data_IF_252651852240
#
_entry.id   IF_252651852240
#
_cell.length_a   1.000
_cell.length_b   1.000
_cell.length_c   1.000
_cell.angle_alpha   90.00
_cell.angle_beta   90.00
_cell.angle_gamma   90.00
#
_symmetry.space_group_name_H-M   'P 1'
#
loop_
_entity.id
_entity.type
_entity.pdbx_description
1 polymer ?
#
# COMPACT_ATOMS: atom_id res chain seq x y z
N UNK A 1 -67.70 26.86 13.32
CA UNK A 1 -66.64 27.24 12.44
C UNK A 1 -65.10 27.27 13.45
N UNK A 2 -65.00 27.67 14.89
CA UNK A 2 -63.63 27.59 16.01
C UNK A 2 -63.21 26.39 16.11
N UNK A 3 -64.03 25.46 15.65
CA UNK A 3 -63.43 24.31 16.52
C UNK A 3 -62.79 23.53 14.98
N UNK A 4 -63.69 23.53 13.73
CA UNK A 4 -63.00 23.14 12.33
C UNK A 4 -61.52 23.92 12.54
N UNK A 5 -61.20 24.98 12.97
CA UNK A 5 -59.90 25.77 12.99
C UNK A 5 -58.85 25.08 13.48
N UNK A 6 -59.27 24.87 14.77
CA UNK A 6 -58.37 24.83 15.82
C UNK A 6 -57.93 22.69 15.43
N UNK A 7 -58.86 22.06 15.15
CA UNK A 7 -58.23 20.98 14.20
C UNK A 7 -57.45 20.54 13.34
N UNK A 8 -58.03 21.92 12.53
CA UNK A 8 -56.84 21.91 11.10
C UNK A 8 -55.34 22.40 11.66
N UNK A 9 -55.58 23.02 12.51
CA UNK A 9 -53.81 23.87 13.26
C UNK A 9 -53.24 22.67 13.57
N UNK A 10 -53.73 21.98 14.92
CA UNK A 10 -53.31 20.76 15.74
C UNK A 10 -52.82 19.88 14.82
N UNK A 11 -53.48 19.14 13.20
CA UNK A 11 -53.32 18.80 12.18
C UNK A 11 -51.70 18.57 12.15
N UNK A 12 -51.96 20.33 11.24
CA UNK A 12 -50.50 21.32 10.67
C UNK A 12 -49.55 21.00 11.35
N UNK A 13 -49.73 21.04 13.07
CA UNK A 13 -48.26 21.20 13.49
C UNK A 13 -48.06 19.96 13.75
N UNK A 14 -48.98 18.75 13.66
CA UNK A 14 -48.36 17.59 13.69
C UNK A 14 -47.56 16.95 12.61
N UNK A 15 -47.65 17.47 11.46
CA UNK A 15 -46.96 17.37 10.03
C UNK A 15 -45.95 18.03 10.25
N UNK A 16 -45.85 19.24 10.94
CA UNK A 16 -44.63 19.76 10.52
C UNK A 16 -43.46 19.56 11.53
N UNK A 17 -43.74 18.91 12.83
CA UNK A 17 -43.20 17.94 14.04
C UNK A 17 -42.74 16.99 13.27
N UNK A 18 -43.32 15.91 12.24
CA UNK A 18 -43.26 14.79 11.82
C UNK A 18 -42.25 14.83 10.60
N UNK A 19 -42.17 16.37 9.81
CA UNK A 19 -41.40 16.26 8.91
C UNK A 19 -40.11 17.53 9.38
N UNK A 20 -39.82 17.86 10.59
CA UNK A 20 -39.11 18.00 11.55
C UNK A 20 -38.05 17.03 11.62
N UNK A 21 -38.51 15.90 12.04
CA UNK A 21 -37.72 14.66 12.94
C UNK A 21 -37.26 14.23 11.87
N UNK A 22 -37.86 13.70 10.74
CA UNK A 22 -37.80 13.77 9.65
C UNK A 22 -36.46 13.92 8.73
N UNK A 23 -36.55 15.05 8.59
CA UNK A 23 -35.53 15.89 8.15
C UNK A 23 -34.45 16.15 9.02
N UNK A 24 -34.25 15.56 10.44
CA UNK A 24 -33.51 15.43 11.60
C UNK A 24 -32.43 14.18 11.10
N UNK A 25 -32.92 12.98 11.02
CA UNK A 25 -32.58 11.69 10.42
C UNK A 25 -31.53 11.97 9.49
N UNK A 26 -31.93 12.68 8.63
CA UNK A 26 -30.91 13.19 7.20
C UNK A 26 -29.65 13.77 7.07
N UNK A 27 -29.12 14.26 8.83
CA UNK A 27 -28.26 14.62 8.92
C UNK A 27 -26.80 13.84 9.96
N UNK A 28 -27.00 12.60 10.08
CA UNK A 28 -26.35 11.81 10.71
C UNK A 28 -25.54 10.77 9.78
N UNK A 29 -25.26 10.99 8.67
CA UNK A 29 -24.33 10.10 7.87
C UNK A 29 -23.07 10.61 7.09
N UNK A 30 -22.32 11.65 7.83
CA UNK A 30 -21.14 12.47 7.49
C UNK A 30 -19.79 10.95 7.68
N UNK A 31 -19.35 10.66 7.47
CA UNK A 31 -17.97 10.31 7.78
C UNK A 31 -16.93 11.39 8.48
N UNK A 32 -16.48 11.64 9.65
CA UNK A 32 -16.23 12.82 10.32
C UNK A 32 -14.89 12.32 10.30
N UNK A 33 -14.30 13.86 9.75
CA UNK A 33 -12.89 14.32 9.49
C UNK A 33 -11.96 13.57 9.58
N UNK A 34 -11.99 13.07 11.28
CA UNK A 34 -10.88 12.56 12.22
C UNK A 34 -10.64 10.84 11.34
N UNK A 35 -11.98 10.68 10.30
CA UNK A 35 -11.11 9.24 10.46
C UNK A 35 -10.75 9.26 9.05
N UNK A 36 -10.61 10.38 8.43
CA UNK A 36 -10.10 10.46 7.21
C UNK A 36 -8.68 11.40 7.35
N UNK A 37 -8.38 12.14 8.46
CA UNK A 37 -6.85 12.63 8.49
C UNK A 37 -6.36 11.20 8.77
N UNK A 38 -4.70 11.55 8.23
CA UNK A 38 -3.46 10.83 8.99
C UNK A 38 -2.62 11.24 10.03
N UNK A 39 -1.80 10.53 10.37
CA UNK A 39 -1.14 10.87 11.57
C UNK A 39 -1.72 11.97 12.13
N UNK A 40 -2.48 12.00 13.30
CA UNK A 40 -3.20 12.75 14.40
C UNK A 40 -2.45 12.30 15.78
N UNK A 41 -2.18 13.75 16.12
CA UNK A 41 -1.75 13.41 17.75
C UNK A 41 -3.26 13.00 18.84
N UNK A 42 -2.86 12.63 19.28
CA UNK A 42 -4.44 11.73 20.49
C UNK A 42 -4.08 12.70 21.80
N UNK A 43 -4.87 13.67 22.18
CA UNK A 43 -4.95 14.19 22.87
C UNK A 43 -4.53 14.26 24.51
N UNK A 44 -3.94 12.69 24.50
CA UNK A 44 -3.52 12.14 25.76
C UNK A 44 -1.81 12.35 25.80
N UNK A 45 -1.07 12.64 24.53
CA UNK A 45 0.56 12.58 24.09
C UNK A 45 0.96 14.09 24.70
N UNK A 46 1.61 13.98 25.55
CA UNK A 46 2.72 15.04 25.68
C UNK A 46 3.37 15.75 24.98
N UNK A 47 3.20 16.82 24.30
CA UNK A 47 4.28 17.21 22.80
C UNK A 47 5.66 16.84 22.81
N UNK A 48 5.72 16.54 22.05
CA UNK A 48 7.96 16.40 22.16
C UNK A 48 8.78 14.94 22.70
N UNK A 49 8.24 14.19 22.19
CA UNK A 49 9.37 12.95 22.03
C UNK A 49 10.00 13.13 20.84
N UNK A 50 11.34 13.39 20.57
CA UNK A 50 11.83 13.57 19.18
C UNK A 50 11.60 11.99 18.61
N UNK A 51 10.83 12.00 17.24
CA UNK A 51 10.58 10.88 16.59
C UNK A 51 11.95 10.07 16.34
N UNK A 52 12.68 9.53 16.98
CA UNK A 52 13.48 8.31 16.74
C UNK A 52 12.67 7.51 15.82
N UNK A 53 12.84 7.62 14.79
CA UNK A 53 12.14 6.50 13.64
C UNK A 53 12.81 5.43 14.33
N UNK A 54 12.22 4.24 14.46
CA UNK A 54 12.50 2.74 14.66
C UNK A 54 13.31 2.81 13.66
N UNK A 55 14.72 1.98 14.10
CA UNK A 55 15.65 1.70 12.96
C UNK A 55 15.02 0.49 12.31
N UNK A 56 14.78 0.52 11.21
CA UNK A 56 14.17 -0.24 10.35
C UNK A 56 15.54 -1.71 10.39
N UNK A 57 15.52 -2.88 10.50
CA UNK A 57 16.27 -4.11 10.90
C UNK A 57 16.33 -4.25 8.96
N UNK A 58 17.60 -4.00 8.75
CA UNK A 58 17.60 -4.44 6.89
C UNK A 58 17.22 -5.91 6.81
N UNK A 59 16.80 -5.32 5.28
CA UNK A 59 16.10 -6.79 4.98
C UNK A 59 16.66 -7.54 4.21
N UNK A 60 16.74 -8.70 4.86
CA UNK A 60 17.41 -10.07 4.38
C UNK A 60 16.63 -10.72 3.52
N UNK A 61 17.68 -11.62 2.51
CA UNK A 61 17.03 -11.91 0.99
C UNK A 61 15.70 -13.41 1.34
N UNK A 62 14.92 -13.59 0.96
CA UNK A 62 14.01 -14.44 0.76
C UNK A 62 13.92 -15.05 -0.75
N UNK A 63 13.25 -16.63 -0.66
CA UNK A 63 12.65 -17.10 -1.96
C UNK A 63 12.28 -16.10 -2.50
N UNK A 64 12.34 -16.06 -3.93
CA UNK A 64 11.24 -15.48 -4.88
C UNK A 64 12.02 -14.17 -5.44
N UNK A 65 12.95 -13.36 -4.12
CA UNK A 65 13.41 -12.25 -4.25
C UNK A 65 14.78 -12.19 -5.93
N UNK A 66 14.45 -11.19 -6.25
CA UNK A 66 15.09 -11.36 -7.49
C UNK A 66 16.25 -9.84 -7.56
N UNK A 67 17.54 -10.51 -7.98
CA UNK A 67 18.26 -9.09 -7.56
C UNK A 67 19.00 -8.73 -9.00
N UNK A 68 19.35 -7.43 -9.52
CA UNK A 68 19.96 -6.88 -10.25
C UNK A 68 21.59 -7.15 -9.61
N UNK A 69 22.32 -7.58 -10.48
CA UNK A 69 23.98 -7.91 -9.82
C UNK A 69 24.86 -6.86 -11.17
N UNK A 70 25.49 -6.14 -11.06
CA UNK A 70 26.13 -5.43 -12.22
C UNK A 70 27.56 -5.76 -11.88
N UNK A 71 28.72 -5.77 -12.49
CA UNK A 71 29.90 -6.49 -12.72
C UNK A 71 30.98 -4.81 -13.28
N UNK A 72 31.35 -4.29 -12.65
CA UNK A 72 32.32 -3.35 -13.24
C UNK A 72 33.98 -3.27 -13.03
N UNK A 73 34.65 -2.94 -14.16
CA UNK A 73 36.18 -3.28 -14.14
C UNK A 73 36.91 -2.53 -14.83
N UNK A 74 37.89 -2.03 -14.55
CA UNK A 74 39.36 -0.80 -15.30
C UNK A 74 38.72 -1.31 -17.25
N UNK A 75 39.01 -2.77 -16.89
CA UNK A 75 39.05 -3.49 -18.46
C UNK A 75 37.54 -3.59 -18.77
N UNK A 76 36.50 -3.04 -19.27
CA UNK A 76 34.93 -3.67 -19.22
C UNK A 76 35.23 -5.27 -20.15
N UNK A 77 36.16 -5.97 -21.14
CA UNK A 77 36.34 -7.23 -21.55
C UNK A 77 36.31 -8.74 -20.50
N UNK A 78 36.60 -8.06 -19.38
CA UNK A 78 37.03 -8.91 -18.68
C UNK A 78 36.03 -9.00 -17.45
N UNK A 79 35.05 -8.55 -17.40
CA UNK A 79 33.49 -8.48 -16.81
C UNK A 79 32.10 -9.01 -17.56
N UNK A 80 32.99 -8.62 -19.32
CA UNK A 80 31.53 -8.76 -20.12
C UNK A 80 30.86 -10.71 -20.06
N UNK A 81 31.65 -11.46 -19.72
CA UNK A 81 31.02 -12.77 -19.39
C UNK A 81 30.09 -12.85 -18.54
N UNK A 82 30.21 -11.96 -17.59
CA UNK A 82 29.63 -12.63 -16.06
C UNK A 82 27.89 -11.60 -16.61
N UNK A 83 28.13 -10.31 -16.85
CA UNK A 83 27.23 -9.62 -17.72
C UNK A 83 26.39 -10.17 -18.54
N UNK A 84 26.27 -11.17 -19.71
CA UNK A 84 26.36 -12.04 -20.49
C UNK A 84 24.63 -11.86 -20.51
N UNK A 85 23.84 -11.80 -19.40
CA UNK A 85 22.26 -12.10 -19.84
C UNK A 85 21.85 -10.14 -20.10
N UNK A 86 22.72 -9.64 -20.09
CA UNK A 86 22.54 -8.11 -20.63
C UNK A 86 23.26 -7.61 -22.33
N UNK A 87 23.29 -9.14 -22.93
CA UNK A 87 23.75 -8.64 -23.90
C UNK A 87 23.17 -9.72 -25.20
N UNK A 88 21.96 -10.26 -24.88
CA UNK A 88 21.08 -10.76 -26.51
C UNK A 88 20.45 -9.38 -26.68
N UNK A 89 20.94 -9.63 -27.96
CA UNK A 89 20.46 -7.79 -28.95
C UNK A 89 19.23 -7.32 -29.41
N UNK A 90 18.38 -7.73 -28.24
CA UNK A 90 16.98 -7.20 -28.71
C UNK A 90 16.36 -6.01 -28.14
N UNK A 91 17.19 -4.84 -28.02
CA UNK A 91 17.40 -3.13 -28.00
C UNK A 91 16.34 -2.99 -27.71
N UNK A 92 15.07 -3.74 -27.27
CA UNK A 92 14.35 -2.82 -27.14
C UNK A 92 13.15 -3.18 -25.71
N UNK A 93 13.86 -4.10 -25.23
CA UNK A 93 13.29 -4.12 -23.42
C UNK A 93 14.20 -3.50 -22.60
N UNK A 94 13.52 -2.27 -22.55
CA UNK A 94 14.19 -1.10 -21.68
C UNK A 94 14.80 -2.35 -19.96
N UNK A 95 16.18 -1.94 -20.15
CA UNK A 95 16.71 -2.97 -18.99
C UNK A 95 16.25 -2.84 -17.64
N UNK A 96 15.66 -1.40 -17.22
CA UNK A 96 15.05 -1.03 -16.34
C UNK A 96 13.25 -0.87 -16.32
N UNK A 97 12.97 -1.69 -16.88
CA UNK A 97 11.65 -2.34 -17.36
C UNK A 97 10.90 -3.06 -16.52
N UNK A 98 9.98 -3.13 -16.02
CA UNK A 98 9.86 -4.61 -14.79
C UNK A 98 9.99 -5.92 -15.21
N UNK A 99 9.64 -6.08 -16.93
CA UNK A 99 10.13 -7.28 -17.78
C UNK A 99 11.29 -8.00 -18.27
N UNK A 100 12.02 -6.61 -18.13
CA UNK A 100 13.38 -6.57 -18.23
C UNK A 100 14.35 -7.18 -16.86
N UNK A 101 13.80 -6.41 -15.63
CA UNK A 101 14.50 -7.18 -14.52
C UNK A 101 14.05 -8.39 -14.10
N UNK A 102 12.54 -9.20 -14.89
CA UNK A 102 12.33 -10.28 -14.60
C UNK A 102 12.84 -11.14 -15.27
N UNK A 103 13.30 -10.61 -16.38
CA UNK A 103 14.58 -11.61 -17.67
C UNK A 103 15.75 -12.03 -16.94
N UNK A 104 16.45 -10.82 -16.82
CA UNK A 104 17.33 -10.35 -16.92
C UNK A 104 18.75 -10.62 -15.34
N UNK A 105 17.29 -10.57 -14.29
CA UNK A 105 17.90 -10.63 -13.00
C UNK A 105 18.06 -11.96 -12.89
N UNK A 106 18.59 -12.11 -11.40
CA UNK A 106 19.32 -13.22 -10.66
C UNK A 106 18.05 -13.26 -9.53
N UNK A 107 17.27 -14.22 -9.82
CA UNK A 107 16.35 -14.97 -9.06
C UNK A 107 16.46 -15.76 -7.85
N UNK A 108 16.28 -15.61 -6.82
CA UNK A 108 16.94 -16.64 -5.09
C UNK A 108 15.26 -17.64 -5.62
N UNK A 109 16.30 -18.92 -5.44
CA UNK A 109 15.97 -20.58 -5.47
C UNK A 109 14.40 -20.95 -4.76
N UNK A 110 14.07 -21.72 -4.49
CA UNK A 110 13.66 -22.06 -3.32
C UNK A 110 14.61 -22.95 -2.23
N UNK A 111 15.58 -22.87 -2.95
CA UNK A 111 17.04 -23.35 -1.86
C UNK A 111 17.80 -22.52 -1.58
N UNK A 112 17.30 -21.36 -1.92
CA UNK A 112 18.34 -20.23 -1.46
C UNK A 112 18.81 -19.57 -2.13
N UNK A 113 19.12 -20.24 -3.41
CA UNK A 113 20.56 -19.93 -4.14
C UNK A 113 19.80 -19.22 -5.18
N UNK A 114 21.17 -18.34 -5.95
CA UNK A 114 20.98 -17.14 -7.00
C UNK A 114 21.87 -18.37 -8.03
N UNK A 115 21.68 -18.51 -9.44
CA UNK A 115 22.86 -18.80 -10.37
C UNK A 115 23.04 -17.94 -11.46
N UNK A 116 24.57 -17.72 -11.16
CA UNK A 116 25.65 -16.59 -11.96
C UNK A 116 25.88 -17.20 -12.74
N UNK A 117 26.59 -16.91 -14.32
CA UNK A 117 27.10 -17.25 -14.88
C UNK A 117 28.58 -17.28 -14.33
N UNK A 118 29.64 -18.38 -14.33
CA UNK A 118 31.28 -19.02 -14.44
C UNK A 118 30.98 -19.30 -12.67
N UNK A 119 29.97 -18.14 -11.75
CA UNK A 119 30.38 -18.40 -10.55
C UNK A 119 29.38 -19.91 -10.16
N UNK A 120 28.11 -19.88 -10.56
CA UNK A 120 27.42 -21.20 -10.20
C UNK A 120 26.67 -21.16 -9.03
N UNK A 121 25.72 -21.73 -8.66
CA UNK A 121 25.53 -21.53 -7.19
C UNK A 121 25.98 -20.74 -6.09
N UNK A 122 25.14 -19.60 -5.81
CA UNK A 122 25.71 -18.87 -4.71
C UNK A 122 24.75 -18.64 -3.71
N UNK A 123 24.20 -19.44 -2.49
CA UNK A 123 23.73 -18.73 -0.97
C UNK A 123 23.50 -17.45 -1.03
N UNK A 124 22.35 -16.74 -0.78
CA UNK A 124 21.88 -15.60 -0.89
C UNK A 124 20.74 -15.39 0.48
N UNK A 125 20.00 -16.85 0.82
CA UNK A 125 18.96 -16.85 1.74
C UNK A 125 19.42 -16.29 3.06
N UNK A 126 18.60 -14.55 3.19
CA UNK A 126 18.62 -14.26 4.61
C UNK A 126 19.84 -13.68 4.70
N UNK A 127 20.59 -13.34 3.94
CA UNK A 127 21.67 -12.50 3.73
C UNK A 127 21.38 -10.80 3.58
N UNK A 128 22.05 -9.82 3.84
CA UNK A 128 21.61 -8.65 3.10
C UNK A 128 21.94 -8.10 1.57
N UNK A 129 21.66 -7.26 0.93
CA UNK A 129 22.24 -7.06 -0.21
C UNK A 129 23.64 -6.97 -0.32
N UNK A 130 24.15 -6.11 0.82
CA UNK A 130 25.24 -5.88 0.92
C UNK A 130 26.26 -7.06 1.41
N UNK A 131 25.76 -7.94 2.43
CA UNK A 131 26.58 -9.25 2.55
C UNK A 131 26.39 -9.74 1.57
N UNK A 132 25.76 -9.62 0.63
CA UNK A 132 25.85 -10.27 -0.90
C UNK A 132 26.44 -10.25 -1.59
N UNK A 133 27.07 -8.43 -1.96
CA UNK A 133 27.63 -7.50 -2.51
C UNK A 133 28.98 -8.50 -1.83
N UNK A 134 29.09 -8.27 -0.93
CA UNK A 134 31.00 -8.80 -0.28
C UNK A 134 31.36 -9.72 -0.54
N UNK A 135 29.93 -10.93 -0.38
CA UNK A 135 30.62 -12.45 -0.98
C UNK A 135 30.57 -12.43 -2.44
N UNK A 136 29.76 -12.33 -3.35
CA UNK A 136 30.21 -12.11 -4.46
C UNK A 136 31.74 -11.92 -4.69
N UNK A 137 31.62 -10.81 -4.43
CA UNK A 137 33.41 -9.44 -4.68
C UNK A 137 34.57 -10.65 -4.04
N UNK A 138 34.11 -11.21 -2.66
CA UNK A 138 35.12 -11.93 -2.47
C UNK A 138 35.59 -13.28 -3.35
N UNK A 139 34.59 -13.91 -3.77
CA UNK A 139 34.81 -15.34 -4.58
C UNK A 139 35.37 -14.95 -5.86
N UNK A 140 34.91 -13.80 -6.52
CA UNK A 140 35.46 -13.30 -7.96
C UNK A 140 37.10 -12.95 -7.91
N UNK A 141 36.86 -12.13 -6.86
CA UNK A 141 38.66 -12.12 -6.74
C UNK A 141 39.59 -12.96 -6.17
N UNK A 142 39.11 -14.57 -5.43
CA UNK A 142 39.79 -15.37 -4.81
C UNK A 142 40.16 -16.06 -6.29
N UNK A 143 38.83 -16.31 -7.02
CA UNK A 143 38.86 -17.20 -8.29
C UNK A 143 39.29 -16.88 -9.41
N UNK A 144 38.61 -15.33 -9.79
CA UNK A 144 38.91 -14.84 -11.22
C UNK A 144 39.75 -13.51 -11.36
N UNK A 145 39.66 -12.41 -10.41
CA UNK A 145 40.55 -11.24 -10.79
C UNK A 145 41.70 -10.97 -9.68
N UNK A 146 42.33 -10.72 -10.26
CA UNK A 146 43.87 -9.80 -9.22
C UNK A 146 43.07 -8.47 -8.83
N UNK A 147 43.47 -8.03 -7.57
CA UNK A 147 43.37 -7.13 -6.53
C UNK A 147 43.74 -5.65 -8.09
N UNK A 148 44.37 -5.53 -8.89
CA UNK A 148 45.13 -4.52 -9.86
C UNK A 148 43.34 -4.24 -10.61
N UNK A 149 42.78 -5.38 -10.80
CA UNK A 149 41.36 -4.87 -11.65
C UNK A 149 40.40 -4.10 -11.53
N UNK A 150 40.36 -3.94 -9.57
CA UNK A 150 39.69 -2.93 -9.57
C UNK A 150 38.15 -3.11 -9.83
N UNK A 151 37.76 -4.39 -9.33
CA UNK A 151 36.45 -5.33 -9.57
C UNK A 151 35.56 -4.24 -8.63
N UNK A 152 34.21 -3.77 -9.14
CA UNK A 152 33.64 -2.84 -8.79
C UNK A 152 32.12 -3.91 -8.60
N UNK A 153 31.09 -4.60 -7.31
CA UNK A 153 30.06 -5.11 -7.89
C UNK A 153 29.18 -4.28 -7.04
N UNK A 154 27.95 -4.53 -8.44
CA UNK A 154 26.82 -3.70 -7.46
C UNK A 154 25.86 -4.40 -7.82
N UNK A 155 25.39 -4.70 -6.57
CA UNK A 155 23.86 -5.53 -6.20
C UNK A 155 22.66 -4.64 -5.37
N UNK A 156 21.67 -4.95 -6.06
CA UNK A 156 20.30 -4.69 -5.73
C UNK A 156 19.31 -5.27 -6.25
N UNK A 157 18.27 -4.76 -4.93
CA UNK A 157 16.78 -5.56 -5.48
C UNK A 157 16.27 -5.38 -6.46
N UNK A 158 15.68 -6.02 -7.59
CA UNK A 158 15.35 -5.77 -8.70
C UNK A 158 13.56 -4.93 -8.26
N UNK A 159 13.86 -4.27 -7.93
CA UNK A 159 12.30 -3.30 -6.98
C UNK A 159 11.88 -3.93 -5.92
N UNK A 160 11.19 -3.06 -5.05
CA UNK A 160 10.11 -3.29 -4.09
C UNK A 160 9.09 -2.92 -4.27
N UNK A 161 8.72 -4.77 -4.72
CA UNK A 161 7.17 -5.40 -4.73
C UNK A 161 6.32 -5.31 -3.52
N UNK A 162 5.22 -4.70 -3.60
CA UNK A 162 4.06 -5.27 -2.70
C UNK A 162 2.46 -5.58 -3.46
N UNK A 163 1.82 -6.05 -3.21
CA UNK A 163 0.02 -5.86 -3.40
C UNK A 163 -0.56 -5.14 -2.25
N UNK A 164 -1.45 -4.11 -3.34
CA UNK A 164 -2.56 -3.44 -2.80
C UNK A 164 -4.01 -3.44 -2.89
N UNK A 165 -4.79 -3.77 -2.07
CA UNK A 165 -6.13 -4.52 -2.35
C UNK A 165 -7.38 -3.25 -1.59
N UNK A 166 -8.87 -3.66 -2.21
CA UNK A 166 -9.47 -2.67 -1.48
C UNK A 166 -9.97 -1.25 -1.40
N UNK A 167 -10.28 -0.28 -0.23
CA UNK A 167 -10.50 0.86 -0.88
C UNK A 167 -9.24 2.12 -0.95
N UNK A 168 -8.47 1.52 -2.50
CA UNK A 168 -7.32 2.48 -3.10
C UNK A 168 -7.96 3.04 -3.64
N UNK A 169 -7.35 3.79 -3.92
CA UNK A 169 -7.57 4.88 -5.90
C UNK A 169 -7.03 3.67 -7.22
N UNK A 170 -6.15 2.85 -6.57
CA UNK A 170 -5.53 2.11 -7.82
C UNK A 170 -4.88 0.53 -7.06
N UNK A 171 -5.44 -0.48 -7.15
CA UNK A 171 -5.27 -1.80 -6.76
C UNK A 171 -4.67 -2.43 -7.70
N UNK A 172 -3.74 -3.66 -7.36
CA UNK A 172 -2.60 -4.71 -8.06
C UNK A 172 -1.87 -4.46 -7.00
N UNK A 173 -0.94 -5.21 -8.05
CA UNK A 173 0.30 -5.30 -7.51
C UNK A 173 1.46 -4.06 -8.22
N UNK A 174 2.26 -3.64 -7.03
CA UNK A 174 3.01 -1.96 -7.22
C UNK A 174 4.40 -2.42 -7.39
N UNK A 175 5.44 -2.10 -8.26
CA UNK A 175 7.01 -2.06 -8.10
C UNK A 175 7.16 -0.79 -8.02
N UNK A 176 8.51 -0.18 -6.66
CA UNK A 176 8.93 0.84 -6.84
C UNK A 176 10.74 0.97 -6.38
N UNK A 177 11.32 1.29 -7.07
CA UNK A 177 12.52 1.30 -7.32
C UNK A 177 13.80 2.40 -6.19
N UNK A 178 13.20 1.86 -5.19
CA UNK A 178 13.49 2.16 -3.72
C UNK A 178 14.09 0.92 -2.97
N UNK A 179 14.88 1.23 -2.00
CA UNK A 179 15.38 0.33 -1.21
C UNK A 179 14.68 -0.44 0.19
N UNK A 180 13.76 0.97 0.49
CA UNK A 180 13.00 1.07 1.45
C UNK A 180 11.64 2.04 1.14
N UNK A 181 10.35 1.09 1.86
CA UNK A 181 9.07 2.00 1.50
C UNK A 181 8.49 2.01 2.51
N UNK A 182 7.84 2.69 3.26
CA UNK A 182 7.06 2.72 4.02
C UNK A 182 5.20 2.85 3.48
N UNK A 183 4.56 2.24 4.57
CA UNK A 183 3.40 2.44 4.29
C UNK A 183 2.22 2.87 3.55
N UNK A 184 2.42 4.68 3.67
CA UNK A 184 2.75 5.73 3.38
C UNK A 184 2.72 5.98 1.98
N UNK A 185 3.74 6.00 1.58
CA UNK A 185 4.41 6.16 0.40
C UNK A 185 4.00 5.00 -0.73
N UNK A 186 3.99 3.56 0.06
CA UNK A 186 2.73 2.68 -0.81
C UNK A 186 1.41 2.91 -1.19
N UNK A 187 0.62 3.39 -0.14
CA UNK A 187 -0.68 4.10 -0.19
C UNK A 187 -0.68 5.17 -0.97
N UNK A 188 0.04 6.02 -0.97
CA UNK A 188 0.22 7.12 -2.21
C UNK A 188 0.73 6.55 -3.26
N UNK A 189 1.27 5.82 -3.69
CA UNK A 189 1.26 5.25 -5.24
C UNK A 189 0.56 4.25 -5.61
N UNK A 190 -0.80 3.80 -4.85
CA UNK A 190 -1.47 3.54 -4.93
C UNK A 190 -2.85 4.23 -5.38
N UNK A 191 -2.61 5.64 -5.28
CA UNK A 191 -3.36 6.55 -5.45
C UNK A 191 -4.92 6.99 -3.82
N UNK A 192 -3.83 7.01 -3.05
CA UNK A 192 -4.39 6.96 -1.78
C UNK A 192 -5.54 6.27 -1.23
N UNK A 193 -6.15 6.29 -0.36
CA UNK A 193 -7.02 5.67 0.47
C UNK A 193 -8.60 6.21 0.02
N UNK A 194 -9.85 5.56 -0.59
CA UNK A 194 -11.21 6.20 -0.64
C UNK A 194 -11.67 6.79 0.29
N UNK A 195 -12.21 7.57 0.39
CA UNK A 195 -13.27 8.77 1.18
C UNK A 195 -14.13 7.54 1.94
N UNK A 196 -14.09 6.17 1.20
CA UNK A 196 -15.24 4.92 2.12
C UNK A 196 -14.03 4.23 2.24
N UNK A 197 -12.83 4.19 2.59
CA UNK A 197 -11.84 3.57 3.32
C UNK A 197 -11.35 3.36 4.85
N UNK A 198 -10.91 2.41 5.13
CA UNK A 198 -10.96 2.58 6.85
C UNK A 198 -9.27 2.67 6.66
N UNK A 199 -8.74 3.96 7.03
CA UNK A 199 -7.55 4.48 7.60
C UNK A 199 -7.35 3.96 8.91
N UNK A 200 -8.49 3.52 9.84
CA UNK A 200 -7.46 3.07 11.41
C UNK A 200 -7.64 1.40 11.03
N UNK A 201 -7.68 0.66 10.06
CA UNK A 201 -7.64 -0.57 9.79
C UNK A 201 -7.19 -1.05 8.57
N UNK A 202 -5.77 -0.97 8.26
CA UNK A 202 -5.16 -0.92 7.41
C UNK A 202 -4.52 -2.56 7.79
N UNK A 203 -5.04 -2.93 6.78
CA UNK A 203 -3.98 -4.54 6.89
C UNK A 203 -2.89 -5.00 6.46
N UNK A 204 -1.99 -5.28 6.82
CA UNK A 204 -0.85 -6.13 6.36
C UNK A 204 -0.51 -7.37 6.47
N UNK A 205 -0.75 -8.23 5.22
CA UNK A 205 -0.46 -9.28 5.49
C UNK A 205 1.42 -10.13 5.11
N UNK A 206 2.31 -10.51 5.72
CA UNK A 206 3.33 -10.75 5.80
C UNK A 206 3.29 -11.95 5.24
N UNK A 207 3.89 -12.52 4.60
CA UNK A 207 4.75 -13.88 4.73
C UNK A 207 6.02 -14.28 4.83
N UNK A 208 6.39 -15.01 5.90
CA UNK A 208 7.58 -15.64 6.80
C UNK A 208 7.68 -17.12 7.08
N UNK A 209 8.99 -17.43 6.97
CA UNK A 209 9.25 -18.83 6.94
C UNK A 209 8.67 -19.87 7.61
N UNK A 210 7.99 -19.07 8.72
CA UNK A 210 6.78 -19.37 9.88
C UNK A 210 5.35 -19.66 9.66
N UNK A 211 5.13 -19.01 8.26
CA UNK A 211 3.77 -18.76 7.53
C UNK A 211 3.36 -17.37 7.67
N UNK A 212 2.08 -17.07 7.60
CA UNK A 212 1.63 -15.64 6.89
C UNK A 212 1.34 -15.14 8.46
N UNK A 213 1.98 -13.86 8.87
CA UNK A 213 1.20 -12.95 9.47
C UNK A 213 0.14 -11.83 9.25
N UNK A 214 -0.80 -11.31 10.10
CA UNK A 214 -1.72 -9.98 9.58
C UNK A 214 -1.53 -9.29 10.89
N UNK A 215 -1.22 -8.16 10.75
CA UNK A 215 -1.20 -6.89 11.50
C UNK A 215 -2.05 -6.08 11.18
N UNK A 216 -2.71 -4.88 12.00
CA UNK A 216 -3.51 -3.67 11.66
C UNK A 216 -2.76 -2.75 11.60
N UNK A 217 -2.73 -1.37 10.99
CA UNK A 217 -2.25 -0.32 11.37
C UNK A 217 -2.96 0.84 11.14
N UNK A 218 -3.34 1.38 12.49
CA UNK A 218 -3.95 2.86 12.38
C UNK A 218 -3.04 4.03 12.05
N UNK A 219 -3.55 4.18 10.69
CA UNK A 219 -2.82 5.20 9.95
C UNK A 219 -3.25 7.09 10.16
N UNK A 220 -4.79 6.61 11.20
CA UNK A 220 -5.33 7.95 11.36
C UNK A 220 -4.53 8.43 12.83
N UNK A 221 -3.29 7.39 13.49
CA UNK A 221 -2.69 7.64 14.52
C UNK A 221 -0.95 8.10 13.99
N UNK A 222 -0.59 8.69 15.14
CA UNK A 222 0.84 9.48 14.20
C UNK A 222 1.66 8.44 14.92
N UNK A 223 1.46 7.58 15.52
CA UNK A 223 2.17 6.55 16.83
C UNK A 223 2.59 5.13 15.90
N UNK A 224 1.66 5.16 14.19
CA UNK A 224 1.99 4.09 13.19
C UNK A 224 3.68 4.58 13.33
N UNK A 225 4.04 5.39 12.93
CA UNK A 225 5.87 5.35 12.48
C UNK A 225 6.42 4.54 13.27
N UNK A 226 6.02 4.19 14.96
CA UNK A 226 6.79 3.37 15.34
C UNK A 226 6.14 1.72 15.39
N UNK A 227 5.80 1.40 14.86
CA UNK A 227 5.31 -0.03 14.22
C UNK A 227 6.22 -0.64 13.42
N UNK A 228 6.83 -1.79 13.60
CA UNK A 228 7.58 -2.43 13.44
C UNK A 228 6.77 -2.52 11.54
N UNK A 229 5.96 -2.52 11.77
CA UNK A 229 5.23 -3.30 10.37
C UNK A 229 4.76 -1.54 9.42
N UNK A 230 5.54 -0.46 10.00
CA UNK A 230 5.19 0.82 9.35
C UNK A 230 6.46 0.73 7.90
N UNK A 231 7.51 0.38 7.92
CA UNK A 231 8.21 0.05 6.49
C UNK A 231 7.81 -1.45 6.27
N UNK A 232 7.47 -1.32 4.96
CA UNK A 232 7.33 -2.90 4.37
C UNK A 232 8.28 -3.21 4.11
N UNK A 233 8.27 -4.63 3.77
CA UNK A 233 8.90 -5.57 3.50
C UNK A 233 8.36 -6.15 1.77
N UNK A 234 9.64 -6.20 0.74
CA UNK A 234 8.96 -7.15 -0.36
C UNK A 234 8.16 -8.20 -0.07
N UNK A 235 7.66 -7.91 -1.16
CA UNK A 235 5.92 -9.04 -1.24
C UNK A 235 4.81 -8.75 0.10
N UNK A 236 5.07 -8.03 0.96
CA UNK A 236 3.70 -7.76 1.25
C UNK A 236 2.95 -7.02 0.74
N UNK A 237 1.77 -7.99 1.06
CA UNK A 237 0.18 -7.60 0.64
C UNK A 237 -0.56 -6.61 1.60
N UNK A 238 -1.12 -5.73 0.91
CA UNK A 238 -1.86 -4.71 1.62
C UNK A 238 -3.28 -5.18 1.38
N UNK A 239 -4.28 -4.46 2.91
CA UNK A 239 -5.84 -5.00 2.74
C UNK A 239 -6.20 -3.48 3.07
N UNK A 240 -6.86 -2.95 2.46
CA UNK A 240 -7.78 -1.44 2.98
C UNK A 240 -9.18 -2.17 2.90
N UNK A 241 -9.81 -2.51 3.74
CA UNK A 241 -11.27 -2.56 4.56
C UNK A 241 -12.39 -1.58 4.21
N UNK A 242 -13.27 -1.63 3.21
CA UNK A 242 -13.96 -0.54 3.84
C UNK A 242 -14.84 -0.06 4.80
N UNK A 243 -15.14 0.95 4.84
CA UNK A 243 -15.81 1.70 6.15
C UNK A 243 -17.35 1.50 6.23
N UNK A 244 -18.09 0.86 7.04
CA UNK A 244 -19.23 0.52 7.73
C UNK A 244 -20.41 1.29 6.88
N UNK A 245 -20.40 2.75 6.66
CA UNK A 245 -20.87 3.10 5.70
C UNK A 245 -21.02 3.41 4.37
N UNK A 246 -19.74 2.48 3.89
CA UNK A 246 -20.41 2.04 2.53
C UNK A 246 -21.67 0.71 2.04
N UNK A 247 -21.70 0.27 2.98
CA UNK A 247 -22.11 -0.91 2.91
C UNK A 247 -24.12 -0.27 3.43
N UNK A 248 -24.39 1.09 3.70
CA UNK A 248 -25.17 1.11 3.72
C UNK A 248 -25.96 2.06 2.52
N UNK A 249 -25.42 2.35 1.28
CA UNK A 249 -25.38 2.77 -0.40
C UNK A 249 -24.78 4.00 -0.12
N UNK A 250 -24.38 4.34 1.08
CA UNK A 250 -23.61 5.82 0.06
C UNK A 250 -22.87 5.98 -0.90
N UNK A 251 -23.07 6.68 -1.82
CA UNK A 251 -22.96 6.37 -3.08
C UNK A 251 -21.22 6.78 -2.99
N UNK A 252 -20.69 6.68 -4.26
CA UNK A 252 -19.18 6.99 -4.47
C UNK A 252 -19.30 8.67 -4.30
N UNK A 253 -19.70 8.91 -4.38
CA UNK A 253 -19.99 11.32 -4.65
C UNK A 253 -21.25 11.75 -3.54
N UNK A 254 -21.44 12.51 -3.54
CA UNK A 254 -22.35 12.99 -2.10
C UNK A 254 -23.26 13.22 -3.22
N UNK A 255 -23.37 13.84 -4.07
CA UNK A 255 -24.52 13.65 -5.60
C UNK A 255 -25.40 12.81 -5.63
N UNK A 256 -24.47 11.38 -5.66
CA UNK A 256 -25.42 10.33 -5.85
C UNK A 256 -26.07 10.12 -4.65
N UNK A 257 -25.46 10.04 -3.02
CA UNK A 257 -26.20 10.44 -2.11
C UNK A 257 -27.44 11.40 -2.01
N UNK A 258 -27.67 12.34 -2.66
CA UNK A 258 -28.71 13.83 -2.87
C UNK A 258 -29.56 13.05 -3.56
N UNK A 259 -29.02 12.69 -4.82
CA UNK A 259 -29.95 11.85 -5.74
C UNK A 259 -31.48 10.76 -5.13
N UNK A 260 -30.47 10.05 -4.12
CA UNK A 260 -31.40 8.93 -3.35
C UNK A 260 -32.18 9.94 -1.89
N UNK A 261 -31.81 10.50 -1.66
CA UNK A 261 -32.13 11.59 -1.07
C UNK A 261 -33.82 12.31 -1.55
N UNK A 262 -33.29 12.61 -2.37
CA UNK A 262 -34.58 13.73 -3.17
C UNK A 262 -35.60 12.55 -3.60
N UNK A 263 -35.27 11.76 -4.27
CA UNK A 263 -36.66 10.02 -4.87
C UNK A 263 -37.12 9.68 -3.37
N UNK A 264 -36.65 9.60 -2.65
CA UNK A 264 -37.34 9.18 -1.04
C UNK A 264 -37.86 10.32 -0.48
N UNK A 265 -37.57 11.66 -0.45
CA UNK A 265 -38.21 12.49 -0.22
C UNK A 265 -39.88 12.74 -1.50
N UNK A 266 -39.66 12.83 -1.86
CA UNK A 266 -40.70 12.79 -3.31
C UNK A 266 -41.54 11.81 -3.00
N UNK A 267 -41.51 10.60 -3.51
CA UNK A 267 -42.26 9.29 -2.71
C UNK A 267 -42.76 9.41 -1.56
N UNK A 268 -41.99 9.92 -0.44
CA UNK A 268 -42.76 10.39 0.86
C UNK A 268 -43.75 11.29 0.77
N UNK A 269 -43.57 12.50 0.11
CA UNK A 269 -44.25 13.77 -0.53
C UNK A 269 -45.56 13.45 -0.80
N UNK A 270 -45.48 12.50 -2.33
CA UNK A 270 -46.43 12.38 -3.14
C UNK A 270 -46.91 11.48 -2.55
N UNK A 271 -47.19 10.37 -1.48
CA UNK A 271 -48.02 8.90 -0.65
C UNK A 271 -48.82 10.29 0.32
N UNK A 272 -48.04 10.98 0.92
CA UNK A 272 -48.81 11.70 1.61
C UNK A 272 -50.12 12.56 1.39
N UNK A 273 -49.56 13.37 0.33
CA UNK A 273 -50.74 13.85 -0.56
C UNK A 273 -51.92 13.27 -1.29
N UNK A 274 -51.41 11.80 -2.16
CA UNK A 274 -52.93 11.15 -2.20
C UNK A 274 -53.54 10.53 -0.90
N UNK A 275 -52.52 10.33 0.34
CA UNK A 275 -53.31 9.96 1.27
C UNK A 275 -54.39 10.84 1.64
N UNK A 276 -53.94 12.16 1.81
CA UNK A 276 -54.59 13.00 2.56
C UNK A 276 -56.26 13.81 1.30
N UNK A 277 -55.97 13.40 0.14
CA UNK A 277 -57.39 13.61 -0.76
C UNK A 277 -58.52 12.13 -0.57
#
# INVERSE_FOLDING_TARGET
MKNYICNKIKSMNKSIGFLMIMSSLLFTSCIPIKDLTYLQQKESESPEKAIIASESKPYRLQTNDVLSINLKAIDPKLVAIFNASTQNGDADLNQNSESGLYFNGFRVDDHGNIRMPILGEINVLGFTVEEVRVKIEKQLLEEYFNKEANLFVNVKLSGFRYTINGEVGSTGTKTLFQERVNILEAIANAGDITMVGNRKEVTIMRTSPTGVEMHNLDLTDRNVIYSPYYYLQPNDYIYVKPLKQKSWGTGRTGLESLGTIITVLSLVTTTFLLLKN
#
